data_IF_164920666174
#
_entry.id   IF_164920666174
#
_cell.length_a   1.000
_cell.length_b   1.000
_cell.length_c   1.000
_cell.angle_alpha   90.00
_cell.angle_beta   90.00
_cell.angle_gamma   90.00
#
_symmetry.space_group_name_H-M   'P 1'
#
loop_
_entity.id
_entity.type
_entity.pdbx_description
1 polymer ?
#
# COMPACT_ATOMS: atom_id res chain seq x y z
N UNK A 1 -20.03 19.96 -18.55
CA UNK A 1 -18.62 19.34 -17.83
C UNK A 1 -18.67 19.57 -16.16
N UNK A 2 -19.01 20.40 -15.07
CA UNK A 2 -18.55 20.84 -14.28
C UNK A 2 -17.36 20.67 -13.46
N UNK A 3 -15.88 20.74 -14.29
CA UNK A 3 -15.04 20.77 -13.55
C UNK A 3 -14.51 21.79 -13.02
N UNK A 4 -14.04 21.76 -11.69
CA UNK A 4 -13.80 23.20 -10.78
C UNK A 4 -12.23 22.80 -10.49
N UNK A 5 -11.24 23.68 -10.82
CA UNK A 5 -9.87 23.40 -11.14
C UNK A 5 -9.64 23.89 -9.60
N UNK A 6 -8.70 23.01 -8.78
CA UNK A 6 -7.96 23.77 -7.75
C UNK A 6 -6.39 23.68 -8.52
N UNK A 7 -5.70 24.67 -7.71
CA UNK A 7 -4.38 24.68 -7.95
C UNK A 7 -3.94 24.71 -6.37
N UNK A 8 -2.79 24.09 -6.20
CA UNK A 8 -2.10 24.14 -5.00
C UNK A 8 -1.71 25.26 -4.60
N UNK A 9 -1.20 26.12 -3.56
CA UNK A 9 -0.66 27.69 -3.06
C UNK A 9 0.87 27.22 -3.57
N UNK A 10 1.37 28.37 -4.09
CA UNK A 10 2.47 28.30 -4.54
C UNK A 10 3.37 28.24 -2.87
N UNK A 11 4.73 27.55 -3.22
CA UNK A 11 5.61 27.72 -2.26
C UNK A 11 4.83 26.33 -1.31
N UNK A 12 3.85 25.71 -1.38
CA UNK A 12 3.39 24.34 -0.44
C UNK A 12 4.07 22.94 -0.97
N UNK A 13 4.94 22.89 -1.59
CA UNK A 13 5.66 21.51 -2.01
C UNK A 13 5.07 20.19 -1.52
N UNK A 14 4.79 20.44 0.07
CA UNK A 14 4.59 19.23 1.11
C UNK A 14 3.06 18.66 0.76
N UNK A 15 2.03 19.24 -0.13
CA UNK A 15 0.73 18.98 -0.75
C UNK A 15 0.72 17.93 -1.68
N UNK A 16 2.15 17.85 -2.16
CA UNK A 16 1.96 16.75 -3.38
C UNK A 16 2.87 15.91 -3.32
N UNK A 17 3.29 16.12 -2.20
CA UNK A 17 4.83 15.37 -1.46
C UNK A 17 4.82 13.60 -1.04
N UNK A 18 3.45 13.30 -1.16
CA UNK A 18 2.43 11.92 -1.10
C UNK A 18 2.80 11.41 -2.50
N UNK A 19 2.13 12.31 -3.72
CA UNK A 19 1.93 11.84 -5.18
C UNK A 19 3.72 11.73 -5.67
N UNK A 20 4.14 13.04 -5.90
CA UNK A 20 5.91 13.22 -6.06
C UNK A 20 6.70 11.35 -5.43
N UNK A 21 6.44 11.50 -4.30
CA UNK A 21 7.08 10.12 -3.71
C UNK A 21 6.67 8.89 -4.16
N UNK A 22 5.46 8.34 -4.60
CA UNK A 22 4.42 7.59 -5.33
C UNK A 22 5.07 7.31 -6.74
N UNK A 23 5.78 8.53 -7.88
CA UNK A 23 6.15 8.89 -8.91
C UNK A 23 7.15 8.69 -8.80
N UNK A 24 8.14 9.16 -7.81
CA UNK A 24 9.84 8.60 -7.51
C UNK A 24 9.59 7.21 -7.13
N UNK A 25 9.01 6.36 -6.60
CA UNK A 25 9.21 4.63 -6.50
C UNK A 25 8.79 4.30 -7.32
N UNK A 26 7.97 4.40 -8.38
CA UNK A 26 7.38 3.99 -9.80
C UNK A 26 8.88 4.58 -10.44
N UNK A 27 9.38 5.11 -10.96
CA UNK A 27 10.61 5.96 -12.05
C UNK A 27 11.51 4.67 -11.40
N UNK A 28 11.63 5.28 -10.18
CA UNK A 28 12.70 4.06 -9.74
C UNK A 28 12.63 3.00 -9.77
N UNK A 29 11.75 2.05 -9.53
CA UNK A 29 12.03 0.76 -10.28
C UNK A 29 11.98 0.46 -11.49
N UNK A 30 11.14 1.06 -12.24
CA UNK A 30 10.96 1.07 -13.91
C UNK A 30 12.64 1.49 -13.94
N UNK A 31 13.55 2.47 -13.73
CA UNK A 31 14.98 2.14 -14.39
C UNK A 31 15.57 1.33 -14.16
N UNK A 32 15.41 0.67 -12.94
CA UNK A 32 16.22 -0.38 -12.51
C UNK A 32 15.87 -1.51 -13.02
N UNK A 33 14.70 -2.08 -13.74
CA UNK A 33 14.19 -3.13 -14.02
C UNK A 33 14.02 -2.76 -16.13
N UNK A 34 13.90 -1.95 -16.57
CA UNK A 34 14.66 -1.81 -17.87
C UNK A 34 16.12 -1.92 -18.00
N UNK A 35 16.85 -1.57 -16.65
CA UNK A 35 18.62 -1.57 -16.88
C UNK A 35 19.05 -0.82 -17.68
N UNK A 36 19.66 -2.01 -18.93
CA UNK A 36 20.25 -1.43 -20.60
C UNK A 36 19.68 -2.04 -21.60
N UNK A 37 18.71 -2.39 -21.25
CA UNK A 37 17.37 -3.41 -21.99
C UNK A 37 16.89 -2.41 -23.05
N UNK A 38 16.84 -2.59 -24.43
CA UNK A 38 16.19 -1.60 -25.09
C UNK A 38 14.80 -2.10 -25.39
N UNK A 39 13.94 -1.48 -25.51
CA UNK A 39 12.22 -1.71 -26.28
C UNK A 39 12.04 -0.81 -26.95
N UNK A 40 11.28 -1.39 -27.84
CA UNK A 40 10.36 -0.62 -29.16
C UNK A 40 9.47 0.43 -28.18
N UNK A 41 8.77 1.26 -28.34
CA UNK A 41 7.66 2.09 -28.42
C UNK A 41 6.19 1.50 -27.20
N UNK A 42 6.11 0.38 -28.64
CA UNK A 42 4.75 -0.76 -28.17
C UNK A 42 4.67 -1.24 -26.58
N UNK A 43 6.24 -1.87 -26.84
CA UNK A 43 6.74 -2.73 -25.58
C UNK A 43 6.86 -1.82 -24.22
N UNK A 44 7.35 -0.64 -24.39
CA UNK A 44 8.03 -0.02 -23.62
C UNK A 44 6.01 0.67 -22.70
N UNK A 45 5.47 1.13 -23.84
CA UNK A 45 3.52 1.15 -23.48
C UNK A 45 2.86 0.40 -22.63
N UNK A 46 2.91 -0.81 -23.66
CA UNK A 46 2.31 -1.91 -22.58
C UNK A 46 3.24 -2.53 -21.28
N UNK A 47 4.17 -2.19 -21.03
CA UNK A 47 5.15 -2.32 -19.71
C UNK A 47 4.85 -1.15 -18.75
N UNK A 48 4.79 -0.08 -19.42
CA UNK A 48 3.60 0.77 -18.17
C UNK A 48 2.37 0.65 -18.42
N UNK A 49 1.06 0.79 -18.87
CA UNK A 49 0.16 -0.34 -18.81
C UNK A 49 0.10 -1.04 -17.62
N UNK A 50 0.45 -2.01 -18.12
CA UNK A 50 1.08 -3.21 -16.85
C UNK A 50 1.09 -2.71 -15.63
N UNK A 51 2.10 -1.88 -15.71
CA UNK A 51 2.59 -0.85 -14.57
C UNK A 51 1.59 -0.73 -13.39
N UNK A 52 0.64 0.31 -14.41
CA UNK A 52 -0.41 1.60 -13.80
C UNK A 52 -1.37 0.29 -13.58
N UNK A 53 -1.67 -1.30 -14.30
CA UNK A 53 -2.60 -1.82 -13.67
C UNK A 53 -2.62 -2.60 -12.27
N UNK A 54 -1.40 -3.23 -12.11
CA UNK A 54 -0.51 -3.74 -10.98
C UNK A 54 -0.42 -2.57 -10.35
N UNK A 55 -0.07 -1.26 -10.19
CA UNK A 55 -0.32 -0.15 -9.09
C UNK A 55 -1.44 0.12 -8.27
N UNK A 56 -2.34 0.00 -9.43
CA UNK A 56 -3.72 0.23 -9.46
C UNK A 56 -4.85 -0.33 -8.50
N UNK A 57 -3.76 -2.33 -8.79
CA UNK A 57 -4.47 -3.16 -8.07
C UNK A 57 -3.94 -3.43 -6.69
N UNK A 58 -3.36 -2.39 -5.99
CA UNK A 58 -2.47 -3.02 -4.76
C UNK A 58 -3.44 -2.64 -3.70
N UNK A 59 -3.62 -3.53 -2.49
CA UNK A 59 -4.44 -3.64 -1.29
C UNK A 59 -4.21 -2.35 -0.99
N UNK A 60 -4.96 -1.81 -0.70
CA UNK A 60 -5.47 -0.27 0.22
C UNK A 60 -5.86 -0.83 1.57
N UNK A 61 -6.54 -1.66 1.78
CA UNK A 61 -7.46 -2.06 2.84
C UNK A 61 -8.17 -3.55 2.66
N UNK A 62 -8.61 -3.95 3.78
CA UNK A 62 -9.39 -5.16 4.01
C UNK A 62 -11.23 -5.08 4.10
N UNK A 63 -12.06 -5.83 3.72
CA UNK A 63 -13.37 -5.40 3.77
C UNK A 63 -14.23 -6.52 4.55
N UNK A 64 -14.40 -6.32 5.49
CA UNK A 64 -14.80 -7.78 6.18
C UNK A 64 -16.13 -7.85 6.36
N UNK A 65 -16.50 -7.76 5.28
CA UNK A 65 -17.74 -8.21 4.69
C UNK A 65 -18.13 -9.77 4.58
N UNK A 66 -17.36 -10.46 5.04
CA UNK A 66 -17.74 -12.13 4.62
C UNK A 66 -16.07 -12.65 6.13
N UNK A 67 -16.23 -13.19 6.93
CA UNK A 67 -15.68 -13.36 7.80
C UNK A 67 -14.17 -14.83 7.32
N UNK A 68 -15.06 -15.90 5.73
CA UNK A 68 -14.09 -16.76 5.95
C UNK A 68 -13.19 -16.09 4.60
N UNK A 69 -13.68 -14.51 4.08
CA UNK A 69 -12.86 -14.62 2.61
C UNK A 69 -12.65 -13.00 2.28
N UNK A 70 -11.75 -12.19 3.20
CA UNK A 70 -11.78 -10.50 3.13
C UNK A 70 -11.36 -9.90 2.11
N UNK A 71 -12.46 -9.62 1.46
CA UNK A 71 -12.25 -8.81 0.33
C UNK A 71 -11.45 -8.02 -0.32
N UNK A 72 -10.46 -7.47 -1.22
CA UNK A 72 -9.67 -6.43 -1.32
C UNK A 72 -9.88 -5.24 -1.52
N UNK A 73 -10.49 -4.25 -1.15
CA UNK A 73 -10.17 -2.69 -1.53
C UNK A 73 -9.26 -2.23 -1.96
N UNK A 74 -9.10 -2.34 -3.73
CA UNK A 74 -7.95 -1.63 -3.83
C UNK A 74 -7.85 0.24 -4.63
N UNK A 75 -6.91 0.74 -5.35
CA UNK A 75 -7.27 1.97 -5.82
C UNK A 75 -8.25 2.14 -7.17
N UNK A 76 -8.23 0.79 -7.91
CA UNK A 76 -9.29 0.08 -8.88
C UNK A 76 -10.17 0.33 -8.42
N UNK A 77 -11.03 -0.06 -7.30
CA UNK A 77 -12.59 0.22 -7.22
C UNK A 77 -13.18 1.39 -7.17
N UNK A 78 -11.66 2.10 -6.89
CA UNK A 78 -11.98 3.88 -7.06
C UNK A 78 -12.35 4.08 -8.40
N UNK A 79 -11.27 4.18 -8.99
CA UNK A 79 -11.23 4.76 -10.48
C UNK A 79 -12.37 3.73 -11.70
N UNK A 80 -12.52 2.57 -11.18
CA UNK A 80 -13.48 1.64 -11.88
C UNK A 80 -14.87 1.10 -11.67
N UNK A 81 -14.46 0.91 -10.30
CA UNK A 81 -15.91 0.33 -9.63
C UNK A 81 -15.45 -1.17 -9.77
N UNK A 82 -14.20 -1.55 -9.82
CA UNK A 82 -13.70 -3.30 -10.23
C UNK A 82 -12.26 -3.29 -9.93
N UNK A 83 -12.52 -4.73 -9.95
CA UNK A 83 -10.81 -5.42 -10.11
C UNK A 83 -10.76 -4.98 -11.46
N UNK A 84 -8.96 -4.45 -11.62
CA UNK A 84 -8.31 -4.41 -13.11
C UNK A 84 -8.03 -5.62 -13.29
N UNK A 85 -7.89 -6.24 -14.69
CA UNK A 85 -7.85 -7.25 -14.70
C UNK A 85 -6.10 -7.13 -14.91
N UNK A 86 -5.55 -7.16 -14.12
CA UNK A 86 -3.59 -8.19 -14.02
C UNK A 86 -3.70 -9.15 -15.25
N UNK A 87 -3.12 -9.17 -15.78
CA UNK A 87 -2.85 -9.80 -17.39
C UNK A 87 -2.67 -11.46 -16.51
N UNK A 88 -3.36 -12.29 -16.94
CA UNK A 88 -3.85 -13.22 -16.25
C UNK A 88 -2.49 -14.08 -15.81
N UNK A 89 -2.69 -15.04 -14.74
CA UNK A 89 -1.69 -16.13 -14.30
C UNK A 89 -1.22 -16.58 -15.30
N UNK A 90 0.13 -16.70 -14.97
CA UNK A 90 1.53 -17.65 -15.19
C UNK A 90 0.48 -19.23 -16.53
N UNK A 91 -0.86 -19.08 -15.83
CA UNK A 91 -1.41 -20.16 -16.46
C UNK A 91 -1.96 -20.55 -18.01
N UNK A 92 -2.05 -18.99 -18.11
CA UNK A 92 -2.20 -18.62 -19.77
C UNK A 92 -1.26 -18.66 -20.95
N UNK A 93 -0.75 -19.71 -20.62
CA UNK A 93 0.44 -19.56 -21.69
C UNK A 93 -0.28 -19.69 -23.06
N UNK A 94 0.16 -18.37 -23.75
CA UNK A 94 -0.27 -18.47 -25.70
C UNK A 94 0.18 -19.34 -25.74
N UNK A 95 -0.73 -20.43 -26.52
CA UNK A 95 -0.58 -21.23 -27.53
C UNK A 95 0.28 -21.23 -29.14
N UNK A 96 0.76 -20.30 -28.53
CA UNK A 96 2.09 -19.97 -29.74
C UNK A 96 3.06 -20.89 -30.33
N UNK A 97 3.11 -21.41 -31.46
CA UNK A 97 4.15 -21.78 -32.00
C UNK A 97 5.31 -21.51 -32.52
N UNK A 98 5.58 -20.16 -32.45
CA UNK A 98 6.43 -18.80 -32.44
C UNK A 98 7.52 -18.82 -31.34
N UNK A 99 8.38 -19.34 -31.14
CA UNK A 99 9.47 -19.50 -29.49
C UNK A 99 9.94 -18.05 -29.25
N UNK A 100 10.20 -17.01 -30.10
CA UNK A 100 10.56 -15.70 -30.03
C UNK A 100 9.41 -15.01 -29.06
N UNK A 101 7.84 -15.42 -29.78
CA UNK A 101 6.27 -14.72 -28.90
C UNK A 101 6.16 -14.87 -27.70
N UNK A 102 6.54 -16.25 -27.05
CA UNK A 102 6.61 -16.92 -25.98
C UNK A 102 7.80 -16.58 -24.78
N UNK A 103 8.93 -16.11 -25.60
CA UNK A 103 10.29 -15.40 -25.05
C UNK A 103 9.99 -14.30 -24.82
N UNK A 104 9.50 -12.97 -25.38
CA UNK A 104 9.13 -12.08 -25.18
C UNK A 104 8.43 -12.02 -23.68
N UNK A 105 7.08 -12.12 -24.40
CA UNK A 105 6.32 -12.82 -22.98
C UNK A 105 6.44 -12.85 -21.75
N UNK A 106 7.06 -13.79 -22.00
CA UNK A 106 8.04 -14.41 -20.62
C UNK A 106 9.04 -13.38 -19.92
N UNK A 107 10.06 -12.50 -20.79
CA UNK A 107 10.67 -11.66 -20.47
C UNK A 107 9.48 -10.50 -19.90
N UNK A 108 8.55 -10.11 -19.96
CA UNK A 108 7.54 -9.39 -19.83
C UNK A 108 7.15 -9.36 -18.97
N UNK A 109 6.38 -10.35 -18.45
CA UNK A 109 5.86 -11.46 -16.68
C UNK A 109 7.01 -11.05 -16.02
N UNK A 110 8.57 -11.56 -16.51
CA UNK A 110 9.25 -11.41 -15.47
C UNK A 110 10.14 -10.24 -14.85
N UNK A 111 9.85 -9.17 -15.56
CA UNK A 111 9.85 -7.64 -15.32
C UNK A 111 8.88 -7.06 -14.51
N UNK A 112 7.63 -7.27 -15.37
CA UNK A 112 6.01 -6.89 -14.30
C UNK A 112 6.56 -7.71 -12.75
N UNK A 113 6.99 -9.07 -12.64
CA UNK A 113 7.20 -9.60 -10.85
C UNK A 113 8.32 -8.81 -10.49
N UNK A 114 9.42 -9.12 -10.87
CA UNK A 114 10.23 -7.67 -10.66
C UNK A 114 10.21 -6.79 -10.63
N UNK A 115 9.20 -5.78 -10.60
CA UNK A 115 8.98 -4.73 -10.87
C UNK A 115 7.87 -4.56 -9.28
N UNK A 116 7.07 -5.45 -9.06
CA UNK A 116 6.18 -5.62 -8.16
C UNK A 116 6.77 -5.86 -6.87
N UNK A 117 7.61 -6.84 -6.62
CA UNK A 117 8.97 -7.34 -5.81
C UNK A 117 9.37 -6.14 -5.24
N UNK A 118 10.04 -5.34 -6.10
CA UNK A 118 11.05 -4.15 -5.77
C UNK A 118 10.14 -2.89 -5.26
N UNK A 119 8.75 -2.80 -6.25
CA UNK A 119 8.33 -1.46 -5.78
C UNK A 119 7.51 -2.25 -4.14
N UNK A 120 6.70 -3.02 -3.92
CA UNK A 120 6.39 -3.27 -2.36
C UNK A 120 7.68 -2.82 -1.16
N UNK A 121 9.10 -3.50 -1.40
CA UNK A 121 9.79 -3.21 -0.91
C UNK A 121 10.38 -1.53 -0.43
N UNK A 122 10.03 -0.90 -1.84
CA UNK A 122 10.60 0.89 -1.91
C UNK A 122 9.27 1.19 -1.21
N UNK A 123 8.23 0.76 -1.56
CA UNK A 123 6.51 1.69 -0.89
C UNK A 123 6.73 1.25 0.38
N UNK A 124 6.41 0.06 0.99
CA UNK A 124 6.11 -0.26 2.29
C UNK A 124 7.57 0.58 3.38
N UNK A 125 8.67 0.43 2.82
CA UNK A 125 9.09 1.65 3.15
C UNK A 125 8.76 3.90 3.64
N UNK A 126 8.63 3.74 2.23
CA UNK A 126 7.87 5.10 2.70
C UNK A 126 6.64 4.96 3.39
N UNK A 127 5.70 4.09 3.46
CA UNK A 127 4.37 4.39 3.58
C UNK A 127 4.85 4.01 5.62
N UNK A 128 6.25 3.53 6.15
CA UNK A 128 6.28 3.64 7.39
C UNK A 128 7.01 5.16 7.84
N UNK A 129 7.89 5.99 6.76
CA UNK A 129 8.23 7.06 7.08
C UNK A 129 6.99 8.20 7.32
N UNK A 130 6.05 8.19 6.07
CA UNK A 130 4.80 9.01 6.54
C UNK A 130 3.98 8.86 7.57
N UNK A 131 4.07 7.08 8.14
CA UNK A 131 3.77 7.25 9.33
C UNK A 131 4.11 7.64 10.89
N UNK A 132 5.07 7.93 10.55
CA UNK A 132 5.75 8.55 11.45
C UNK A 132 5.85 10.23 11.68
N UNK A 133 5.69 10.49 10.53
CA UNK A 133 5.36 12.21 10.57
C UNK A 133 3.69 12.20 11.18
N UNK A 134 3.05 11.32 10.85
CA UNK A 134 1.80 11.94 10.97
C UNK A 134 0.80 11.54 12.73
N UNK A 135 2.43 11.18 13.84
CA UNK A 135 1.86 10.87 14.92
C UNK A 135 2.24 12.63 15.35
N UNK A 136 0.61 13.13 16.04
CA UNK A 136 1.07 14.22 16.75
C UNK A 136 1.89 14.50 17.42
N UNK A 137 2.83 15.17 18.38
CA UNK A 137 3.74 15.10 19.02
C UNK A 137 2.67 15.62 20.13
N UNK A 138 1.18 16.28 19.81
CA UNK A 138 0.12 15.93 21.19
C UNK A 138 -1.10 14.43 20.83
N UNK A 139 -0.42 13.56 20.61
CA UNK A 139 -1.25 12.54 20.79
C UNK A 139 -2.79 12.57 22.16
N UNK A 140 -3.65 12.53 21.61
CA UNK A 140 -4.53 13.01 22.37
C UNK A 140 -4.69 12.61 23.73
N UNK A 141 -4.61 12.91 24.82
CA UNK A 141 -4.36 11.75 26.07
C UNK A 141 -5.13 11.19 25.90
N UNK A 142 -4.52 9.91 26.25
CA UNK A 142 -5.85 8.99 26.59
C UNK A 142 -6.70 9.08 27.04
N UNK A 143 -8.10 8.66 27.31
CA UNK A 143 -9.12 8.80 27.59
C UNK A 143 -9.81 7.46 28.33
N UNK A 144 -10.55 7.38 29.32
CA UNK A 144 -11.22 6.21 30.18
C UNK A 144 -12.10 5.63 28.45
N UNK A 145 -11.93 4.54 28.78
CA UNK A 145 -12.54 3.65 27.61
C UNK A 145 -12.05 4.05 26.22
N UNK A 146 -11.27 4.43 25.91
CA UNK A 146 -10.26 3.96 24.79
C UNK A 146 -10.36 2.54 24.52
N UNK A 147 -10.22 2.35 22.88
CA UNK A 147 -10.55 0.81 22.96
C UNK A 147 -8.68 0.83 21.97
N UNK A 148 -7.66 -0.19 22.68
CA UNK A 148 -6.27 -0.28 22.18
C UNK A 148 -5.63 -1.39 22.27
N UNK A 149 -4.77 -1.36 21.23
CA UNK A 149 -4.17 -2.70 21.11
C UNK A 149 -2.76 -2.82 22.09
N UNK A 150 -3.01 -4.25 22.52
CA UNK A 150 -1.85 -4.91 23.29
C UNK A 150 -0.80 -5.33 22.69
N UNK A 151 0.72 -4.70 22.50
CA UNK A 151 1.18 -5.25 22.10
C UNK A 151 2.35 -6.16 22.72
N UNK A 152 2.51 -7.51 22.62
CA UNK A 152 3.07 -8.64 22.65
C UNK A 152 4.20 -8.84 22.06
N UNK A 153 5.52 -8.94 22.50
CA UNK A 153 7.10 -9.08 21.36
C UNK A 153 6.90 -10.09 20.39
N UNK A 154 6.71 -11.32 21.37
CA UNK A 154 6.29 -12.40 20.94
C UNK A 154 5.49 -13.40 19.85
N UNK A 155 4.43 -12.24 19.77
CA UNK A 155 2.98 -12.56 18.90
C UNK A 155 2.95 -11.68 18.03
N UNK A 156 2.44 -11.97 16.51
CA UNK A 156 2.47 -11.28 15.61
C UNK A 156 1.31 -10.10 15.32
N UNK A 157 1.57 -8.77 14.81
CA UNK A 157 0.77 -7.72 15.22
C UNK A 157 -0.64 -7.98 15.16
N UNK A 158 -1.04 -9.10 13.83
CA UNK A 158 -2.71 -9.55 13.74
C UNK A 158 -2.80 -9.82 14.82
N UNK A 159 -2.30 -10.77 16.06
CA UNK A 159 -2.61 -11.39 17.03
C UNK A 159 -2.90 -10.45 18.67
N UNK A 160 -2.15 -9.67 18.65
CA UNK A 160 -2.35 -8.42 19.68
C UNK A 160 -3.78 -8.11 19.64
N UNK A 161 -3.73 -8.50 21.26
CA UNK A 161 -5.30 -8.54 21.92
C UNK A 161 -5.68 -7.25 22.41
N UNK A 162 -7.06 -6.91 21.77
CA UNK A 162 -7.63 -5.33 21.80
C UNK A 162 -8.03 -5.60 23.44
N UNK A 163 -7.77 -4.10 24.26
CA UNK A 163 -8.37 -3.93 25.26
C UNK A 163 -8.70 -2.66 25.41
N UNK A 164 -9.47 -2.31 26.77
CA UNK A 164 -10.22 -1.33 26.94
C UNK A 164 -9.29 -0.55 28.17
N UNK A 165 -9.36 0.89 27.95
CA UNK A 165 -8.60 1.73 28.99
C UNK A 165 -9.71 1.93 30.17
N UNK A 166 -9.23 1.43 31.27
CA UNK A 166 -10.09 1.41 32.87
C UNK A 166 -9.85 2.48 33.61
N UNK A 167 -8.52 2.97 33.77
CA UNK A 167 -8.00 3.75 34.82
C UNK A 167 -6.47 4.09 34.25
N UNK A 168 -5.92 5.67 34.24
CA UNK A 168 -5.19 6.07 33.77
C UNK A 168 -4.20 6.39 34.98
N UNK A 169 -3.24 6.17 34.74
CA UNK A 169 -2.15 6.78 36.08
C UNK A 169 -1.06 8.02 35.24
N UNK A 170 -1.16 9.21 35.52
CA UNK A 170 -0.34 10.54 35.47
C UNK A 170 0.90 9.89 36.41
N UNK A 171 2.11 10.76 35.20
CA UNK A 171 3.31 10.94 36.26
C UNK A 171 3.22 12.58 36.51
N UNK A 172 4.55 12.76 37.40
CA UNK A 172 4.04 14.37 37.80
C UNK A 172 4.10 15.27 37.11
N UNK A 173 4.57 15.02 35.55
CA UNK A 173 4.68 16.14 34.31
C UNK A 173 3.56 15.88 33.24
N UNK A 174 2.42 15.11 34.03
CA UNK A 174 1.14 15.52 33.56
C UNK A 174 0.76 13.95 32.24
N UNK A 175 1.90 13.63 31.38
CA UNK A 175 1.87 12.54 31.21
C UNK A 175 1.53 11.40 31.45
N UNK A 176 0.86 10.33 30.81
CA UNK A 176 -0.37 9.14 30.97
C UNK A 176 1.31 8.17 30.47
N UNK A 177 1.93 7.37 31.44
CA UNK A 177 2.77 6.29 31.29
C UNK A 177 2.90 5.06 31.72
N UNK A 178 1.03 4.74 32.14
CA UNK A 178 0.81 3.46 32.67
C UNK A 178 -0.93 3.50 32.77
N UNK A 179 -1.26 2.59 32.52
CA UNK A 179 -2.32 2.83 32.29
C UNK A 179 -3.21 1.12 32.75
N UNK A 180 -4.55 0.96 33.39
CA UNK A 180 -4.97 -0.50 33.86
C UNK A 180 -5.58 -0.55 32.86
N UNK A 181 -5.91 -1.66 31.56
CA UNK A 181 -6.80 -2.29 30.70
C UNK A 181 -7.42 -3.56 31.21
N UNK A 182 -8.43 -3.45 30.41
CA UNK A 182 -9.21 -4.62 30.70
C UNK A 182 -9.54 -5.17 28.98
N UNK A 183 -9.19 -6.79 29.13
CA UNK A 183 -9.49 -7.19 27.24
C UNK A 183 -10.28 -7.64 27.32
N UNK A 184 -10.36 -7.61 26.05
CA UNK A 184 -11.33 -7.42 25.48
C UNK A 184 -11.87 -8.84 24.59
N UNK A 185 -12.59 -9.62 25.40
CA UNK A 185 -12.44 -11.28 24.59
C UNK A 185 -12.95 -10.83 23.24
N UNK A 186 -12.22 -10.85 22.17
CA UNK A 186 -12.89 -11.10 21.09
C UNK A 186 -13.54 -12.71 20.47
N UNK A 187 -14.55 -12.94 20.73
CA UNK A 187 -14.91 -14.29 20.20
C UNK A 187 -15.03 -14.46 18.62
#
# INVERSE_FOLDING_TARGET
MGITWKFIVEGAPWWIGFWERLVRSVKTCLKRILGKSSFTYEELYTVLVEIQAVINSRPVTYLYSNVNEPDLLSPSHFLTGSKLPVLPSQNSVPKSSKSYLFKRWKHRLLLLDNFWKRFCKEYLLELRSAMFYKIPKNSSQFKISDDVLIREDNVKRCNWKLGKIKTLYPRRDGKVTSVKSRFLLVL
#
